data_IF_908287275231
#
_entry.id   IF_908287275231
#
_cell.length_a   1.000
_cell.length_b   1.000
_cell.length_c   1.000
_cell.angle_alpha   90.00
_cell.angle_beta   90.00
_cell.angle_gamma   90.00
#
_symmetry.space_group_name_H-M   'P 1'
#
loop_
_entity.id
_entity.type
_entity.pdbx_description
1 polymer ?
#
# COMPACT_ATOMS: atom_id res chain seq x y z
N UNK A 1 18.38 -63.57 38.05
CA UNK A 1 18.15 -63.93 36.53
C UNK A 1 17.12 -62.76 36.29
N UNK A 2 17.35 -61.54 35.43
CA UNK A 2 16.41 -60.66 34.73
C UNK A 2 14.88 -62.01 34.25
N UNK A 3 13.81 -61.05 34.07
CA UNK A 3 13.54 -60.28 33.00
C UNK A 3 12.58 -59.46 33.26
N UNK A 4 12.61 -58.06 31.95
CA UNK A 4 11.81 -56.76 31.84
C UNK A 4 10.51 -57.03 31.24
N UNK A 5 10.02 -55.74 31.76
CA UNK A 5 8.86 -55.20 31.01
C UNK A 5 8.51 -53.81 31.10
N UNK A 6 7.99 -52.83 31.11
CA UNK A 6 8.60 -51.49 30.83
C UNK A 6 8.15 -50.05 31.07
N UNK A 7 8.96 -48.99 31.60
CA UNK A 7 8.15 -47.67 32.05
C UNK A 7 8.25 -47.00 31.05
N UNK A 8 6.40 -46.37 30.66
CA UNK A 8 5.96 -45.29 30.16
C UNK A 8 7.23 -44.25 30.54
N UNK A 9 6.65 -42.87 29.36
CA UNK A 9 7.00 -41.37 30.26
C UNK A 9 7.97 -40.88 29.32
N UNK A 10 8.28 -40.31 27.93
CA UNK A 10 8.74 -39.46 27.58
C UNK A 10 8.46 -38.84 26.15
N UNK A 11 7.75 -37.77 26.13
CA UNK A 11 7.16 -36.87 24.84
C UNK A 11 8.50 -35.99 24.54
N UNK A 12 8.96 -36.77 23.54
CA UNK A 12 9.43 -36.21 22.66
C UNK A 12 8.86 -36.16 21.12
N UNK A 13 8.68 -34.87 20.61
CA UNK A 13 8.32 -34.35 19.58
C UNK A 13 9.20 -35.31 18.53
N UNK A 14 9.23 -36.04 17.35
CA UNK A 14 9.92 -36.35 16.37
C UNK A 14 10.02 -35.00 15.41
N UNK A 15 11.09 -35.20 15.14
CA UNK A 15 11.55 -33.75 13.79
C UNK A 15 11.07 -34.51 12.69
N UNK A 16 10.28 -33.82 11.90
CA UNK A 16 9.58 -34.09 10.40
C UNK A 16 10.58 -33.80 9.41
N UNK A 17 10.68 -34.61 8.22
CA UNK A 17 12.02 -34.32 7.56
C UNK A 17 10.92 -33.71 6.13
N UNK A 18 11.63 -32.43 5.36
CA UNK A 18 10.80 -32.88 3.98
C UNK A 18 9.84 -31.67 3.71
N UNK A 19 10.09 -30.91 3.27
CA UNK A 19 9.19 -30.58 2.23
C UNK A 19 7.53 -29.36 2.20
N UNK A 20 8.10 -28.32 2.97
CA UNK A 20 7.33 -27.23 3.64
C UNK A 20 7.41 -26.31 1.87
N UNK A 21 6.46 -27.12 1.06
CA UNK A 21 6.30 -26.52 -0.55
C UNK A 21 4.39 -26.87 -0.74
N UNK A 22 4.02 -26.03 0.23
CA UNK A 22 2.55 -26.25 0.10
C UNK A 22 2.02 -24.85 1.14
N UNK A 23 2.19 -23.95 1.47
CA UNK A 23 1.55 -23.07 2.31
C UNK A 23 0.98 -21.92 2.04
N UNK A 24 1.28 -21.58 0.52
CA UNK A 24 0.83 -20.49 -0.09
C UNK A 24 -0.49 -20.73 -1.06
N UNK A 25 -1.62 -21.37 -0.84
CA UNK A 25 -2.61 -21.86 -1.10
C UNK A 25 -3.43 -20.14 -0.95
N UNK A 26 -4.18 -19.75 -1.90
CA UNK A 26 -4.77 -19.05 -2.37
C UNK A 26 -5.43 -18.23 -1.46
N UNK A 27 -4.69 -16.75 -0.80
CA UNK A 27 -5.39 -15.89 -0.37
C UNK A 27 -5.97 -15.19 -1.92
N UNK A 28 -7.23 -15.20 -1.72
CA UNK A 28 -7.59 -14.00 -3.48
C UNK A 28 -7.05 -12.71 -3.43
N UNK A 29 -6.82 -12.68 -4.31
CA UNK A 29 -5.68 -11.40 -4.50
C UNK A 29 -6.45 -10.23 -3.97
N UNK A 30 -5.87 -9.57 -3.01
CA UNK A 30 -6.65 -8.21 -2.58
C UNK A 30 -7.32 -7.60 -3.43
N UNK A 31 -8.46 -7.14 -3.32
CA UNK A 31 -9.26 -6.62 -3.95
C UNK A 31 -8.61 -5.27 -4.35
N UNK A 32 -8.36 -4.97 -5.76
CA UNK A 32 -7.63 -3.94 -5.94
C UNK A 32 -8.61 -2.66 -5.75
N UNK A 33 -7.86 -1.60 -4.82
CA UNK A 33 -8.75 -0.46 -4.73
C UNK A 33 -9.08 0.24 -6.05
N UNK A 34 -10.45 1.01 -5.28
CA UNK A 34 -11.59 1.61 -6.35
C UNK A 34 -11.35 3.08 -5.78
N UNK A 35 -11.55 3.95 -6.74
CA UNK A 35 -11.86 5.00 -6.92
C UNK A 35 -13.09 5.69 -6.26
N UNK A 36 -12.63 6.02 -4.58
CA UNK A 36 -13.71 6.09 -4.17
C UNK A 36 -14.11 7.93 -4.41
N UNK A 37 -14.59 8.97 -3.34
CA UNK A 37 -15.51 10.39 -3.34
C UNK A 37 -13.87 10.95 -4.06
N UNK A 38 -14.17 12.44 -4.66
CA UNK A 38 -12.76 13.25 -4.91
C UNK A 38 -13.14 14.36 -3.57
N UNK A 39 -11.55 14.35 -3.71
CA UNK A 39 -10.72 14.90 -2.47
C UNK A 39 -10.91 16.29 -2.23
N UNK A 40 -11.06 16.87 -3.63
CA UNK A 40 -10.85 18.25 -3.75
C UNK A 40 -12.61 18.38 -3.20
N UNK A 41 -12.16 20.26 -2.47
CA UNK A 41 -13.61 20.32 -2.25
C UNK A 41 -14.69 19.49 -1.09
N UNK A 42 -14.02 18.10 -0.48
CA UNK A 42 -14.36 17.53 0.30
C UNK A 42 -13.83 17.73 1.70
N UNK A 43 -14.56 18.27 2.18
CA UNK A 43 -14.26 18.94 3.87
C UNK A 43 -14.41 18.30 4.97
N UNK A 44 -15.12 17.36 4.79
CA UNK A 44 -16.13 16.18 5.42
C UNK A 44 -14.66 15.07 5.90
N UNK A 45 -13.75 14.91 5.06
CA UNK A 45 -12.54 14.00 4.94
C UNK A 45 -11.81 14.18 6.66
N UNK A 46 -11.71 13.32 7.13
CA UNK A 46 -10.53 13.21 8.15
C UNK A 46 -9.19 12.99 7.66
N UNK A 47 -8.56 13.68 8.56
CA UNK A 47 -6.95 13.68 8.47
C UNK A 47 -6.53 11.55 9.32
N UNK A 48 -5.53 11.55 8.26
CA UNK A 48 -5.88 9.92 8.40
C UNK A 48 -6.21 8.82 6.84
N UNK A 49 -7.11 9.50 6.24
CA UNK A 49 -7.56 9.16 5.14
C UNK A 49 -6.37 8.27 4.18
N UNK A 50 -6.83 7.47 3.52
CA UNK A 50 -6.15 6.80 2.20
C UNK A 50 -6.54 7.43 1.00
N UNK A 51 -5.81 8.53 0.38
CA UNK A 51 -6.20 8.77 -1.20
C UNK A 51 -4.97 8.33 -1.98
N UNK A 52 -5.51 7.70 -3.45
CA UNK A 52 -4.75 7.81 -3.92
C UNK A 52 -5.41 8.33 -5.81
N UNK A 53 -4.08 8.47 -6.89
CA UNK A 53 -4.51 8.53 -7.94
C UNK A 53 -5.37 7.39 -8.53
N UNK A 54 -6.21 7.22 -9.92
CA UNK A 54 -6.70 6.21 -10.30
C UNK A 54 -6.59 6.25 -11.67
N UNK A 55 -6.33 4.98 -12.23
CA UNK A 55 -6.54 4.75 -13.88
C UNK A 55 -8.26 5.44 -14.70
N UNK A 56 -8.29 5.95 -15.75
CA UNK A 56 -9.48 6.12 -16.19
C UNK A 56 -10.25 5.18 -15.79
N UNK A 57 -9.88 3.80 -15.63
CA UNK A 57 -11.23 2.60 -15.38
C UNK A 57 -11.62 2.74 -14.15
N UNK A 58 -11.04 3.53 -13.07
CA UNK A 58 -11.05 3.45 -11.60
C UNK A 58 -10.21 3.26 -10.56
N UNK A 59 -9.28 2.15 -11.00
CA UNK A 59 -8.41 0.98 -10.43
C UNK A 59 -7.12 1.57 -10.19
N UNK A 60 -6.30 1.23 -9.22
CA UNK A 60 -4.82 1.77 -8.87
C UNK A 60 -3.95 0.82 -9.77
N UNK A 61 -3.43 2.10 -10.90
CA UNK A 61 -2.62 1.28 -11.89
C UNK A 61 -1.03 0.95 -10.92
N UNK A 62 -0.80 1.20 -10.04
CA UNK A 62 0.55 0.66 -9.48
C UNK A 62 1.61 1.33 -10.46
N UNK A 63 1.55 2.22 -11.54
CA UNK A 63 2.15 2.68 -12.46
C UNK A 63 3.32 3.60 -11.70
N UNK A 64 4.90 3.47 -12.20
CA UNK A 64 6.15 4.22 -11.59
C UNK A 64 6.41 4.96 -12.79
N UNK A 65 5.43 5.61 -13.23
CA UNK A 65 6.06 6.75 -14.60
C UNK A 65 5.62 8.13 -14.14
N UNK A 66 4.25 8.41 -12.58
CA UNK A 66 4.04 9.44 -12.23
C UNK A 66 2.33 9.18 -12.30
N UNK A 67 1.61 8.15 -12.74
CA UNK A 67 0.30 8.34 -13.14
C UNK A 67 -0.39 7.72 -11.73
N UNK A 68 0.58 6.67 -11.01
CA UNK A 68 -0.15 6.51 -9.83
C UNK A 68 0.86 7.29 -8.30
N UNK A 69 0.45 7.28 -7.39
CA UNK A 69 0.18 7.62 -6.56
C UNK A 69 -0.40 7.58 -4.87
N UNK A 70 -0.12 7.65 -3.91
CA UNK A 70 -0.71 7.24 -2.82
C UNK A 70 0.01 7.94 -1.94
N UNK A 71 -1.22 8.38 -1.01
CA UNK A 71 -0.65 9.28 0.02
C UNK A 71 -1.75 9.07 1.91
N UNK A 72 -1.13 10.08 2.35
CA UNK A 72 -2.16 10.20 3.83
C UNK A 72 -2.32 11.27 3.93
N UNK A 73 -4.14 11.74 3.67
CA UNK A 73 -4.76 13.16 3.63
C UNK A 73 -4.63 13.64 5.20
N UNK A 74 -4.39 14.81 5.11
CA UNK A 74 -3.89 15.52 6.50
C UNK A 74 -5.06 16.72 6.64
N UNK A 75 -5.63 16.83 5.50
CA UNK A 75 -6.43 18.24 5.09
C UNK A 75 -6.21 19.06 4.12
N UNK A 76 -6.81 19.83 3.56
CA UNK A 76 -7.28 21.00 2.23
C UNK A 76 -7.44 22.34 2.74
N UNK A 77 -6.94 23.37 1.60
CA UNK A 77 -7.32 24.64 1.63
C UNK A 77 -7.73 24.87 0.33
N UNK A 78 -7.70 26.53 0.05
CA UNK A 78 -7.45 26.79 -1.10
C UNK A 78 -6.56 26.47 -2.24
N UNK A 79 -5.66 26.37 -2.17
CA UNK A 79 -4.52 25.89 -2.69
C UNK A 79 -4.51 24.70 -3.18
N UNK A 80 -4.74 23.46 -2.04
CA UNK A 80 -4.18 22.18 -2.67
C UNK A 80 -4.56 21.31 -1.40
N UNK A 81 -4.33 19.80 -1.49
CA UNK A 81 -3.78 19.00 -0.30
C UNK A 81 -3.15 18.93 0.06
N UNK A 82 -3.25 19.15 1.91
CA UNK A 82 -2.20 18.66 2.64
C UNK A 82 -2.11 16.93 2.69
N UNK A 83 -0.90 16.27 2.62
CA UNK A 83 -0.52 15.19 2.63
C UNK A 83 0.83 14.46 3.54
N UNK A 84 0.74 13.27 4.31
CA UNK A 84 2.08 12.48 4.44
C UNK A 84 2.66 11.67 3.17
N UNK A 85 3.34 11.14 2.24
CA UNK A 85 3.36 10.26 1.52
C UNK A 85 5.05 10.25 1.46
N UNK A 86 5.25 9.10 0.49
CA UNK A 86 7.03 9.06 0.16
C UNK A 86 6.33 8.51 -1.22
N UNK A 87 8.09 8.46 -1.76
CA UNK A 87 8.26 8.09 -3.41
C UNK A 87 9.73 7.60 -3.25
N UNK A 88 9.96 6.68 -4.79
CA UNK A 88 11.28 6.56 -5.11
C UNK A 88 10.88 6.91 -6.34
N UNK A 89 12.19 7.43 -6.81
CA UNK A 89 12.61 7.91 -8.19
C UNK A 89 13.25 6.80 -8.75
N UNK A 90 12.56 6.29 -9.87
CA UNK A 90 13.04 5.42 -10.64
C UNK A 90 14.38 5.83 -11.98
N UNK A 91 15.24 5.74 -12.45
CA UNK A 91 15.80 5.62 -13.67
C UNK A 91 16.37 4.46 -14.07
N UNK A 92 16.35 4.49 -15.52
CA UNK A 92 16.79 2.92 -15.94
C UNK A 92 16.38 2.10 -15.39
N UNK A 93 15.09 2.11 -14.34
CA UNK A 93 15.06 0.81 -13.71
C UNK A 93 15.61 0.48 -12.24
N UNK A 94 16.39 1.37 -12.07
CA UNK A 94 17.31 1.90 -10.97
C UNK A 94 16.57 2.74 -9.89
N UNK A 95 16.71 2.51 -8.50
CA UNK A 95 16.50 3.90 -7.36
C UNK A 95 17.64 4.68 -7.51
N UNK A 96 17.02 5.94 -8.24
CA UNK A 96 17.95 7.13 -8.39
C UNK A 96 17.84 7.87 -6.66
N UNK A 97 16.14 7.94 -6.52
CA UNK A 97 16.36 8.60 -5.12
C UNK A 97 15.30 7.98 -4.22
N UNK A 98 14.91 8.37 -2.93
CA UNK A 98 14.15 7.61 -2.20
C UNK A 98 13.63 9.47 -1.09
N UNK A 99 12.66 9.40 -1.23
CA UNK A 99 11.43 10.26 -0.76
C UNK A 99 11.19 9.80 0.61
N UNK A 100 11.85 10.08 1.89
CA UNK A 100 11.36 9.39 2.68
C UNK A 100 10.33 10.18 3.52
N UNK A 101 8.90 9.35 4.13
CA UNK A 101 7.87 10.04 4.44
C UNK A 101 7.79 11.59 4.96
N UNK A 102 7.27 12.32 4.32
CA UNK A 102 7.11 13.71 4.89
C UNK A 102 6.03 14.79 4.39
N UNK A 103 5.53 16.02 4.84
CA UNK A 103 4.30 16.41 4.57
C UNK A 103 4.92 17.30 3.58
N UNK A 104 4.16 17.80 2.71
CA UNK A 104 3.80 18.51 1.38
C UNK A 104 2.17 18.80 1.09
N UNK A 105 2.43 19.55 0.21
CA UNK A 105 0.83 20.06 -0.09
C UNK A 105 0.81 19.76 -1.67
N UNK A 106 0.20 19.11 -2.41
CA UNK A 106 -0.19 18.75 -3.76
C UNK A 106 -1.13 19.75 -3.76
N UNK A 107 -0.43 20.42 -4.73
CA UNK A 107 -1.52 21.95 -5.51
C UNK A 107 -2.37 21.80 -6.20
N UNK A 108 -3.64 22.19 -6.12
CA UNK A 108 -4.82 22.06 -7.09
C UNK A 108 -4.20 22.68 -8.31
N UNK A 109 -4.35 21.81 -9.40
CA UNK A 109 -3.77 22.51 -11.06
C UNK A 109 -4.18 21.33 -11.60
N UNK A 110 -4.05 21.58 -12.86
CA UNK A 110 -3.92 20.05 -14.33
C UNK A 110 -2.92 19.97 -14.91
N UNK A 111 -1.70 19.45 -13.69
CA UNK A 111 -0.86 19.02 -14.68
C UNK A 111 -1.27 17.87 -14.92
N UNK A 112 -0.76 17.10 -15.97
CA UNK A 112 -0.30 15.82 -17.11
C UNK A 112 -0.07 14.97 -15.92
N UNK A 113 0.86 15.22 -14.76
CA UNK A 113 1.09 14.13 -13.99
C UNK A 113 -0.06 13.78 -12.74
N UNK A 114 -0.77 13.29 -12.90
CA UNK A 114 -1.93 12.98 -11.71
C UNK A 114 -1.56 13.04 -10.22
N UNK A 115 -0.07 12.17 -10.45
CA UNK A 115 0.59 12.25 -8.52
C UNK A 115 1.03 13.72 -8.33
N UNK A 116 1.19 14.66 -8.79
CA UNK A 116 1.29 16.10 -8.66
C UNK A 116 0.29 17.07 -8.91
N UNK A 117 -0.84 16.24 -9.05
CA UNK A 117 -2.45 17.47 -9.20
C UNK A 117 -3.14 16.99 -8.29
N UNK A 118 -3.43 17.93 -7.22
CA UNK A 118 -4.40 17.55 -6.21
C UNK A 118 -6.02 17.48 -6.90
N UNK A 119 -5.76 17.82 -8.59
CA UNK A 119 -7.43 17.45 -8.46
C UNK A 119 -7.35 16.07 -8.90
N UNK A 120 -6.50 15.24 -9.33
CA UNK A 120 -6.13 13.66 -9.17
C UNK A 120 -6.76 12.96 -8.66
N UNK A 121 -6.46 13.31 -7.33
CA UNK A 121 -6.93 11.98 -5.78
C UNK A 121 -8.16 11.92 -5.63
N UNK A 122 -8.26 10.92 -5.36
CA UNK A 122 -10.03 10.25 -4.72
C UNK A 122 -9.38 9.32 -3.71
N UNK A 123 -10.53 9.30 -2.47
CA UNK A 123 -10.72 8.38 -1.28
C UNK A 123 -10.39 7.06 -2.02
N UNK A 124 -9.31 6.34 -1.27
CA UNK A 124 -9.55 4.92 -1.78
C UNK A 124 -10.08 4.10 -0.68
N UNK A 125 -11.07 3.03 -1.75
CA UNK A 125 -12.34 2.52 -1.26
C UNK A 125 -12.28 1.34 -1.95
#
# INVERSE_FOLDING_TARGET
MSPRTPSGGSDRIPSAPGSASRWFSRRPAPRSPRSGALVRGNMALRPGTAIATFDPDGRYGNHTDGRSHAAIYLGQDATGIRVIDQWVRRVNGKTDFVQAPHARTIRFNDLKEPAESGNAYYVVS
#
